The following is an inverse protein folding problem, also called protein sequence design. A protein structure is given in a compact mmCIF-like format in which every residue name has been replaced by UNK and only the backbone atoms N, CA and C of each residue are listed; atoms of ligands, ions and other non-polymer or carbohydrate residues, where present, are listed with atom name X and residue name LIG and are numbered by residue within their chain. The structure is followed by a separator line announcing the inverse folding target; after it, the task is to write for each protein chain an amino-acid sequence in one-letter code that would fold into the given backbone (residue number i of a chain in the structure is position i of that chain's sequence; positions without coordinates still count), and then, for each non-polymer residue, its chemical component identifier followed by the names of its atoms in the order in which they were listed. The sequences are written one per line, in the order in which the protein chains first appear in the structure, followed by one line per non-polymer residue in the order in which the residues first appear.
data_IF_507455994118
#
_entry.id   IF_507455994118
#
_cell.length_a   1.000
_cell.length_b   1.000
_cell.length_c   1.000
_cell.angle_alpha   90.00
_cell.angle_beta   90.00
_cell.angle_gamma   90.00
#
_symmetry.space_group_name_H-M   'P 1'
#
loop_
_entity.id
_entity.type
_entity.pdbx_description
1 polymer ?
#
# COMPACT_ATOMS: atom_id res chain seq x y z
N UNK A 1 -9.30 -25.32 -22.43
CA UNK A 1 -8.06 -25.72 -22.55
C UNK A 1 -6.75 -25.08 -21.49
N UNK A 2 -7.00 -23.67 -21.61
CA UNK A 2 -6.00 -22.61 -21.42
C UNK A 2 -5.76 -22.77 -19.84
N UNK A 3 -6.84 -22.77 -18.89
CA UNK A 3 -7.53 -22.88 -17.62
C UNK A 3 -6.92 -24.61 -16.99
N UNK A 4 -7.54 -25.37 -17.86
CA UNK A 4 -7.33 -27.13 -17.16
C UNK A 4 -5.82 -27.11 -17.36
N UNK A 5 -4.95 -26.56 -18.30
CA UNK A 5 -3.27 -26.64 -18.75
C UNK A 5 -2.75 -25.39 -17.57
N UNK A 6 -3.27 -24.37 -17.16
CA UNK A 6 -2.84 -23.27 -15.51
C UNK A 6 -3.01 -24.55 -14.33
N UNK A 7 -4.72 -25.01 -14.40
CA UNK A 7 -4.56 -25.82 -12.97
C UNK A 7 -3.91 -27.69 -13.10
N UNK A 8 -3.40 -27.32 -13.91
CA UNK A 8 -2.45 -29.06 -14.40
C UNK A 8 -1.20 -28.33 -13.58
N UNK A 9 -0.53 -27.35 -14.33
CA UNK A 9 0.66 -27.15 -14.11
C UNK A 9 1.05 -26.14 -13.28
N UNK A 10 -0.23 -25.54 -12.19
CA UNK A 10 0.40 -24.62 -10.90
C UNK A 10 0.60 -25.45 -9.89
N UNK A 11 1.82 -25.04 -9.01
CA UNK A 11 2.49 -25.87 -7.79
C UNK A 11 0.71 -25.87 -6.77
N UNK A 12 0.99 -27.24 -6.08
CA UNK A 12 -0.53 -27.01 -4.93
C UNK A 12 -0.35 -25.74 -3.76
N UNK A 13 0.77 -25.14 -3.82
CA UNK A 13 0.86 -23.69 -3.10
C UNK A 13 2.22 -22.83 -4.00
N UNK A 14 1.11 -21.28 -3.44
CA UNK A 14 1.35 -20.40 -3.41
C UNK A 14 3.02 -20.15 -2.72
N UNK A 15 3.81 -19.58 -3.84
CA UNK A 15 5.36 -19.25 -3.52
C UNK A 15 5.48 -18.55 -2.18
N UNK A 16 6.33 -19.09 -1.20
CA UNK A 16 6.51 -18.37 -0.10
C UNK A 16 7.50 -17.12 0.22
N UNK A 17 8.15 -17.66 -0.88
CA UNK A 17 9.38 -16.32 -1.65
C UNK A 17 9.44 -16.26 -3.29
N UNK A 18 9.22 -15.06 -3.24
CA UNK A 18 9.16 -14.41 -5.00
C UNK A 18 9.71 -12.83 -4.45
N UNK A 19 10.44 -12.48 -6.11
CA UNK A 19 10.56 -10.77 -6.45
C UNK A 19 9.75 -10.40 -6.65
N UNK A 20 9.12 -9.43 -5.80
CA UNK A 20 7.72 -8.77 -6.35
C UNK A 20 7.71 -7.30 -6.20
N UNK A 21 7.59 -6.58 -7.15
CA UNK A 21 7.18 -5.19 -7.56
C UNK A 21 5.96 -4.45 -7.04
N UNK A 22 6.25 -3.52 -6.65
CA UNK A 22 4.62 -2.65 -6.02
C UNK A 22 5.26 -1.04 -6.84
N UNK A 23 4.32 -0.38 -6.48
CA UNK A 23 4.47 1.23 -6.68
C UNK A 23 4.48 1.75 -4.76
N UNK A 24 5.64 2.58 -4.75
CA UNK A 24 5.31 3.41 -3.26
C UNK A 24 6.92 3.48 -2.76
N UNK A 25 7.12 3.59 -1.79
CA UNK A 25 8.12 3.30 -1.22
C UNK A 25 8.41 2.40 0.10
N UNK A 26 9.18 1.90 0.67
CA UNK A 26 9.30 1.16 2.15
C UNK A 26 8.58 2.17 3.01
N UNK A 27 7.82 1.01 3.58
CA UNK A 27 6.98 1.42 4.77
C UNK A 27 4.98 1.86 4.22
N UNK A 28 5.00 1.60 2.87
CA UNK A 28 3.80 1.97 2.10
C UNK A 28 2.77 0.61 2.24
N UNK A 29 1.82 0.76 1.95
CA UNK A 29 0.54 0.18 2.55
C UNK A 29 0.78 -1.20 1.69
N UNK A 30 1.28 -0.77 -0.29
CA UNK A 30 1.76 -1.90 -0.77
C UNK A 30 3.05 -3.17 -0.65
N UNK A 31 3.55 -2.35 0.27
CA UNK A 31 4.87 -3.41 1.25
C UNK A 31 3.79 -4.14 1.72
N UNK A 32 2.96 -3.79 3.09
CA UNK A 32 2.31 -4.57 3.62
C UNK A 32 1.48 -5.52 2.85
N UNK A 33 0.79 -5.62 2.11
CA UNK A 33 0.06 -5.71 0.87
C UNK A 33 1.00 -7.27 0.95
N UNK A 34 2.19 -7.10 -0.01
CA UNK A 34 3.22 -7.96 -0.74
C UNK A 34 3.59 -8.42 0.42
N UNK A 35 3.84 -8.43 1.90
CA UNK A 35 4.33 -9.54 3.15
C UNK A 35 2.97 -9.98 3.69
N UNK A 36 1.90 -10.18 3.29
CA UNK A 36 0.56 -10.47 3.67
C UNK A 36 0.53 -11.21 2.58
N UNK A 37 1.14 -11.05 1.02
CA UNK A 37 0.50 -12.38 0.32
C UNK A 37 2.07 -13.70 0.26
N UNK A 38 2.83 -12.97 0.41
CA UNK A 38 4.29 -13.92 0.53
C UNK A 38 4.79 -13.94 1.73
N UNK A 39 5.30 -15.07 2.51
CA UNK A 39 6.44 -15.29 3.34
C UNK A 39 7.49 -14.41 3.60
N UNK A 40 8.17 -14.16 2.51
CA UNK A 40 9.33 -13.89 2.81
C UNK A 40 9.48 -13.22 1.10
N UNK A 41 8.55 -12.22 0.80
CA UNK A 41 9.06 -11.14 -0.60
C UNK A 41 10.25 -10.55 -0.32
N UNK A 42 10.61 -10.64 -1.62
CA UNK A 42 11.88 -9.50 -2.00
C UNK A 42 11.09 -8.35 -2.43
N UNK A 43 11.16 -7.45 -1.76
CA UNK A 43 9.96 -6.23 -2.63
C UNK A 43 11.29 -5.04 -3.48
N UNK A 44 10.64 -5.34 -4.60
CA UNK A 44 11.21 -3.97 -5.06
C UNK A 44 10.02 -2.63 -5.76
N UNK A 45 10.59 -1.55 -5.36
CA UNK A 45 9.68 -0.05 -5.11
C UNK A 45 9.57 0.44 -6.75
N UNK A 46 8.71 0.56 -6.77
CA UNK A 46 8.81 1.80 -8.49
C UNK A 46 7.82 3.05 -8.05
N UNK A 47 8.08 4.06 -8.94
CA UNK A 47 8.07 4.85 -8.49
C UNK A 47 5.77 5.11 -9.09
N UNK A 48 5.76 4.74 -10.12
CA UNK A 48 4.39 4.25 -11.15
C UNK A 48 4.14 3.11 -10.99
N UNK A 49 2.70 2.91 -11.22
CA UNK A 49 1.86 1.59 -11.80
C UNK A 49 2.35 1.11 -13.17
N UNK A 50 2.65 1.88 -14.00
CA UNK A 50 3.12 0.97 -15.09
C UNK A 50 4.48 0.53 -15.10
N UNK A 51 5.23 0.97 -14.15
CA UNK A 51 6.70 0.35 -13.94
C UNK A 51 7.03 -0.58 -13.21
N UNK A 52 5.56 -0.87 -12.61
CA UNK A 52 5.53 -2.49 -11.56
C UNK A 52 5.16 -3.27 -13.04
N UNK A 53 4.00 -3.03 -14.07
CA UNK A 53 4.21 -4.12 -15.45
C UNK A 53 5.25 -3.70 -16.20
N UNK A 54 6.33 -2.99 -16.54
CA UNK A 54 6.85 -3.20 -17.47
C UNK A 54 8.38 -4.39 -16.38
N UNK A 55 8.44 -3.93 -14.64
CA UNK A 55 9.36 -4.85 -14.42
C UNK A 55 9.05 -6.64 -14.31
N UNK A 56 8.14 -6.53 -14.11
CA UNK A 56 7.28 -7.71 -14.54
C UNK A 56 7.69 -8.46 -16.10
N UNK A 57 7.68 -7.31 -16.95
CA UNK A 57 7.58 -7.82 -18.33
C UNK A 57 8.51 -8.40 -19.00
N UNK A 58 9.85 -7.47 -18.19
CA UNK A 58 11.16 -7.07 -18.50
C UNK A 58 12.09 -8.61 -17.35
N UNK A 59 11.13 -9.06 -16.88
CA UNK A 59 11.71 -10.11 -15.74
C UNK A 59 12.66 -9.97 -14.51
N UNK A 60 12.39 -8.17 -14.15
CA UNK A 60 12.74 -8.52 -12.98
C UNK A 60 12.21 -8.59 -12.03
N UNK A 61 10.96 -8.71 -11.86
CA UNK A 61 9.96 -9.32 -11.06
C UNK A 61 9.17 -10.69 -11.68
N UNK A 62 8.81 -11.62 -10.65
CA UNK A 62 8.29 -12.37 -10.68
C UNK A 62 6.56 -11.99 -10.86
N UNK A 63 6.04 -11.07 -9.62
CA UNK A 63 5.21 -10.63 -9.40
C UNK A 63 5.05 -9.21 -9.48
N UNK A 64 3.51 -8.73 -9.50
CA UNK A 64 3.03 -7.36 -9.23
C UNK A 64 2.12 -7.53 -7.97
N UNK A 65 1.96 -6.61 -7.36
CA UNK A 65 0.83 -6.31 -5.92
C UNK A 65 0.62 -4.87 -6.34
N UNK A 66 -0.78 -4.46 -6.86
CA UNK A 66 -1.15 -3.61 -6.80
C UNK A 66 -2.42 -3.37 -6.52
N UNK A 67 -3.28 -1.96 -5.90
CA UNK A 67 -4.20 -2.09 -4.78
C UNK A 67 -4.90 -1.48 -5.85
N UNK A 68 -6.48 -2.33 -5.69
CA UNK A 68 -7.67 -2.27 -7.15
C UNK A 68 -8.73 -1.64 -6.56
N UNK A 69 -8.97 -1.53 -5.35
CA UNK A 69 -10.06 -0.89 -4.92
C UNK A 69 -9.84 -0.28 -3.41
N UNK A 70 -10.24 0.60 -3.01
CA UNK A 70 -10.70 0.79 -1.55
C UNK A 70 -11.79 1.06 -1.08
N UNK A 71 -12.44 1.01 -0.58
CA UNK A 71 -13.98 0.75 0.38
C UNK A 71 -14.38 1.99 0.20
N UNK A 72 -12.98 3.19 0.47
CA UNK A 72 -14.10 4.58 0.65
C UNK A 72 -14.18 5.44 -0.24
N UNK A 73 -12.57 4.82 -1.05
CA UNK A 73 -12.25 5.91 -2.28
C UNK A 73 -12.71 5.30 -3.62
N UNK A 74 -13.07 3.85 -3.71
CA UNK A 74 -13.86 3.72 -4.70
C UNK A 74 -12.16 2.87 -5.68
N UNK A 75 -12.64 2.65 -6.89
CA UNK A 75 -11.62 1.33 -7.54
C UNK A 75 -10.61 2.58 -8.14
N UNK A 76 -9.16 2.16 -8.13
CA UNK A 76 -8.07 2.51 -8.76
C UNK A 76 -8.27 2.60 -10.25
N UNK A 77 -8.64 3.39 -10.71
CA UNK A 77 -9.05 3.38 -11.96
C UNK A 77 -8.28 3.07 -13.16
N UNK A 78 -6.58 3.92 -13.08
CA UNK A 78 -5.52 3.78 -13.65
C UNK A 78 -5.07 1.99 -13.98
N UNK A 79 -4.99 1.22 -12.23
CA UNK A 79 -4.93 0.19 -12.65
C UNK A 79 -5.88 -0.83 -13.62
N UNK A 80 -7.18 -0.67 -13.62
CA UNK A 80 -8.06 -1.23 -14.92
C UNK A 80 -7.79 -0.61 -16.27
N UNK A 81 -7.23 0.73 -16.56
CA UNK A 81 -6.70 0.77 -17.67
C UNK A 81 -5.16 -0.13 -18.24
N UNK A 82 -4.23 -0.15 -17.13
CA UNK A 82 -3.49 -1.14 -17.63
C UNK A 82 -3.36 -2.34 -17.27
N UNK A 83 -4.16 -2.89 -16.74
CA UNK A 83 -4.77 -4.35 -17.25
C UNK A 83 -5.61 -4.42 -18.36
N UNK A 84 -5.98 -3.81 -19.04
CA UNK A 84 -6.81 -3.54 -20.36
C UNK A 84 -5.44 -3.59 -21.46
N UNK A 85 -4.50 -2.65 -21.44
CA UNK A 85 -3.47 -2.14 -21.82
C UNK A 85 -3.01 -3.68 -21.78
N UNK A 86 -2.47 -3.83 -20.62
CA UNK A 86 -1.00 -5.17 -20.88
C UNK A 86 -1.94 -6.45 -20.60
N UNK A 87 -2.62 -7.13 -21.57
CA UNK A 87 -4.15 -8.11 -21.28
C UNK A 87 -3.43 -9.43 -21.16
N UNK A 88 -1.79 -9.57 -21.43
CA UNK A 88 -1.30 -10.81 -20.58
C UNK A 88 -1.06 -11.10 -19.32
N UNK A 89 -0.89 -9.82 -18.79
CA UNK A 89 -1.15 -9.91 -17.16
C UNK A 89 -2.11 -10.97 -17.05
N UNK A 90 -2.38 -11.73 -15.78
CA UNK A 90 -3.19 -12.72 -15.43
C UNK A 90 -3.16 -12.07 -13.62
N UNK A 91 -4.76 -12.02 -12.92
CA UNK A 91 -4.52 -11.69 -11.42
C UNK A 91 -4.27 -12.93 -10.57
N UNK A 92 -3.64 -13.65 -10.14
CA UNK A 92 -3.00 -14.73 -9.85
C UNK A 92 -3.63 -15.08 -8.42
N UNK A 93 -3.56 -13.70 -7.64
CA UNK A 93 -4.16 -13.88 -5.70
C UNK A 93 -4.64 -12.46 -5.45
N UNK A 94 -4.84 -12.65 -5.03
CA UNK A 94 -5.53 -10.90 -3.80
C UNK A 94 -5.70 -11.10 -2.48
N UNK A 95 -5.40 -9.85 -2.19
CA UNK A 95 -5.80 -10.12 -0.57
C UNK A 95 -6.69 -8.41 -0.13
N UNK A 96 -7.14 -8.23 1.10
CA UNK A 96 -7.73 -7.21 1.86
C UNK A 96 -6.79 -6.61 2.83
N UNK A 97 -6.67 -5.45 2.61
CA UNK A 97 -5.80 -4.53 3.83
C UNK A 97 -6.15 -3.54 4.62
N UNK A 98 -6.31 -4.45 6.03
CA UNK A 98 -7.25 -2.73 6.80
C UNK A 98 -6.05 -1.62 6.59
N UNK A 99 -6.35 -0.79 6.16
CA UNK A 99 -6.08 0.82 6.01
C UNK A 99 -6.21 1.59 7.47
N UNK A 100 -5.03 1.47 8.27
CA UNK A 100 -5.05 2.19 9.82
C UNK A 100 -4.36 3.50 10.02
N UNK A 101 -5.15 4.54 10.08
CA UNK A 101 -3.94 5.71 9.97
C UNK A 101 -3.12 6.20 11.34
N UNK A 102 -2.28 6.39 11.62
CA UNK A 102 -1.72 7.04 13.01
C UNK A 102 -1.25 8.50 12.67
N UNK A 103 -1.11 9.00 14.20
CA UNK A 103 -0.53 10.13 13.78
C UNK A 103 1.08 9.55 14.69
N UNK A 104 2.10 10.04 13.93
CA UNK A 104 3.62 9.35 14.51
C UNK A 104 4.47 10.49 14.11
N UNK A 105 5.31 10.53 14.60
CA UNK A 105 6.26 11.68 15.52
C UNK A 105 7.53 11.47 15.72
N UNK A 106 8.31 12.19 15.85
CA UNK A 106 9.87 11.87 16.49
C UNK A 106 9.75 11.61 17.72
N UNK A 107 10.05 10.80 18.31
CA UNK A 107 10.51 10.16 20.45
C UNK A 107 10.10 11.44 20.76
N UNK A 108 9.48 11.54 22.02
CA UNK A 108 9.20 12.84 22.74
C UNK A 108 8.63 14.13 22.23
N UNK A 109 8.48 13.92 21.45
CA UNK A 109 7.03 14.61 20.85
C UNK A 109 5.60 14.96 21.32
N UNK A 110 5.59 15.86 21.72
CA UNK A 110 3.85 15.79 22.79
C UNK A 110 3.22 16.40 21.37
N UNK A 111 1.96 15.79 21.70
CA UNK A 111 0.62 16.15 20.69
C UNK A 111 0.21 17.77 20.61
N UNK A 112 0.78 18.22 21.52
CA UNK A 112 0.32 19.56 22.20
C UNK A 112 1.81 20.70 21.38
N UNK A 113 2.26 20.14 21.23
CA UNK A 113 3.91 20.88 20.38
C UNK A 113 3.42 20.89 18.86
N UNK A 114 2.33 20.17 18.19
CA UNK A 114 2.44 20.02 16.70
C UNK A 114 1.72 20.80 16.35
N UNK A 115 2.75 21.33 15.32
CA UNK A 115 2.05 22.70 14.42
C UNK A 115 2.11 22.64 12.79
N UNK A 116 2.76 21.33 12.56
CA UNK A 116 2.84 20.84 11.00
C UNK A 116 2.24 19.61 10.74
N UNK A 117 1.20 18.65 10.35
CA UNK A 117 1.52 18.05 9.83
C UNK A 117 1.20 17.69 8.40
N UNK A 118 2.16 15.77 8.12
CA UNK A 118 2.52 15.79 6.77
C UNK A 118 1.61 14.56 5.87
N UNK A 119 1.20 14.12 5.39
CA UNK A 119 0.17 13.01 4.56
C UNK A 119 0.47 12.88 3.54
N UNK A 120 -0.57 11.89 2.74
CA UNK A 120 -1.05 11.95 1.49
C UNK A 120 -2.44 12.33 1.41
N UNK A 121 -3.14 13.51 0.58
CA UNK A 121 -3.67 13.90 0.21
C UNK A 121 -5.26 12.94 0.69
N UNK A 122 -5.20 12.12 0.25
CA UNK A 122 -6.44 10.61 0.71
C UNK A 122 -6.41 10.19 2.01
N UNK A 123 -5.28 10.52 2.88
CA UNK A 123 -5.20 10.22 4.17
C UNK A 123 -6.09 11.20 5.52
N UNK A 124 -5.04 12.51 4.83
CA UNK A 124 -6.16 13.29 5.35
C UNK A 124 -7.06 13.93 4.83
N UNK A 125 -7.45 13.56 4.14
CA UNK A 125 -9.33 13.53 3.92
C UNK A 125 -9.80 12.55 4.77
N UNK A 126 -9.46 11.18 5.05
CA UNK A 126 -9.88 10.06 5.54
C UNK A 126 -9.82 10.55 7.15
N UNK A 127 -9.10 11.57 7.78
CA UNK A 127 -8.86 11.80 9.14
C UNK A 127 -9.34 13.11 9.59
N UNK A 128 -10.09 13.34 8.67
CA UNK A 128 -10.62 15.19 8.66
C UNK A 128 -11.27 15.20 10.47
N UNK A 129 -11.68 14.74 10.39
CA UNK A 129 -12.32 15.00 11.80
C UNK A 129 -11.49 15.04 13.04
N UNK A 130 -10.47 14.51 12.82
CA UNK A 130 -9.24 13.75 13.90
C UNK A 130 -8.69 15.28 13.86
N UNK A 131 -8.54 15.81 12.58
CA UNK A 131 -7.42 16.80 12.18
C UNK A 131 -8.18 18.34 12.76
N UNK A 132 -9.59 18.25 12.38
CA UNK A 132 -10.49 19.33 13.23
C UNK A 132 -10.64 19.70 14.70
N UNK A 133 -10.34 18.44 15.26
CA UNK A 133 -10.06 18.52 16.60
C UNK A 133 -8.36 19.33 17.34
N UNK A 134 -8.05 18.86 16.16
CA UNK A 134 -6.67 19.68 16.79
C UNK A 134 -6.39 20.87 16.62
N UNK A 135 -7.22 21.50 15.65
CA UNK A 135 -7.33 22.53 15.92
C UNK A 135 -6.74 23.61 14.43
N UNK A 136 -7.35 24.85 14.46
CA UNK A 136 -7.09 25.62 13.26
C UNK A 136 -5.41 26.16 12.99
N UNK A 137 -4.46 25.78 13.92
CA UNK A 137 -3.58 26.19 14.21
C UNK A 137 -2.27 25.59 13.37
N UNK A 138 -2.78 24.07 13.08
CA UNK A 138 -2.03 23.22 13.14
C UNK A 138 -1.72 22.92 11.00
N UNK A 139 -0.59 23.75 10.88
CA UNK A 139 -0.83 23.25 9.10
C UNK A 139 -0.75 22.40 8.55
N UNK A 140 -1.61 21.89 7.58
CA UNK A 140 -1.45 20.53 6.83
C UNK A 140 -0.67 20.48 5.45
N UNK A 141 0.39 19.74 5.57
CA UNK A 141 1.26 19.99 4.30
C UNK A 141 1.02 18.41 3.44
N UNK A 142 0.49 18.27 2.17
CA UNK A 142 0.41 17.32 1.42
C UNK A 142 1.76 16.71 0.41
N UNK A 143 1.70 15.37 0.98
CA UNK A 143 3.30 13.95 0.33
C UNK A 143 2.46 13.83 -0.67
N UNK A 144 3.37 12.78 -1.51
CA UNK A 144 3.01 12.04 -2.21
C UNK A 144 2.82 10.89 -1.97
N UNK A 145 3.14 10.14 -0.69
CA UNK A 145 2.51 9.36 -0.12
C UNK A 145 2.32 9.09 1.45
N UNK A 146 1.68 8.39 2.50
CA UNK A 146 1.92 8.17 3.74
C UNK A 146 3.56 8.07 4.28
N UNK A 147 4.16 7.06 3.91
CA UNK A 147 5.36 6.71 4.24
C UNK A 147 6.48 8.11 3.97
N UNK A 148 6.72 8.60 2.71
CA UNK A 148 7.07 9.67 2.64
C UNK A 148 7.27 10.61 3.28
N UNK A 149 5.73 10.91 4.04
CA UNK A 149 5.83 11.67 4.50
C UNK A 149 6.43 11.83 6.26
N UNK A 150 6.10 10.23 6.96
CA UNK A 150 7.00 9.48 8.21
C UNK A 150 8.36 9.88 7.79
N UNK A 151 8.74 9.30 6.69
CA UNK A 151 10.27 9.80 6.24
C UNK A 151 10.51 11.04 6.75
N UNK A 152 9.79 12.21 6.04
CA UNK A 152 9.79 13.74 6.10
C UNK A 152 10.32 13.87 7.21
N UNK A 153 9.57 13.63 8.39
CA UNK A 153 9.09 13.60 9.63
C UNK A 153 10.32 13.22 10.51
N UNK A 154 10.77 12.00 9.91
CA UNK A 154 12.32 11.35 10.38
C UNK A 154 12.98 12.02 10.40
N UNK A 155 13.25 12.43 9.35
CA UNK A 155 14.59 13.43 8.98
C UNK A 155 14.78 14.81 9.29
N UNK A 156 13.85 15.61 9.06
CA UNK A 156 13.15 16.51 9.63
C UNK A 156 14.41 17.23 11.32
N UNK A 157 14.48 18.43 10.87
CA UNK A 157 15.45 19.02 12.47
C UNK A 157 14.44 19.21 13.34
N UNK A 158 12.92 19.28 12.90
CA UNK A 158 12.01 19.58 13.86
C UNK A 158 11.21 18.96 14.98
N UNK A 159 10.70 19.29 15.86
CA UNK A 159 10.23 18.63 17.36
C UNK A 159 8.76 18.90 17.37
N UNK A 160 8.17 19.39 16.54
CA UNK A 160 6.73 20.40 16.19
C UNK A 160 6.18 19.92 14.90
N UNK A 161 6.57 18.42 14.31
CA UNK A 161 6.27 17.81 12.98
C UNK A 161 5.74 16.51 13.52
N UNK A 162 4.52 16.22 12.73
CA UNK A 162 3.56 14.92 12.80
C UNK A 162 3.51 14.46 11.28
N UNK A 163 3.56 13.34 10.79
CA UNK A 163 2.74 12.87 9.82
C UNK A 163 1.74 11.18 9.76
N UNK A 164 0.73 11.39 9.17
CA UNK A 164 0.06 10.62 9.46
C UNK A 164 0.24 9.22 8.52
N UNK A 165 0.63 8.20 9.14
CA UNK A 165 0.95 6.92 7.69
C UNK A 165 0.53 5.41 8.67
N UNK A 166 1.13 4.67 8.22
CA UNK A 166 0.94 3.20 8.87
C UNK A 166 1.38 3.21 10.15
N UNK A 167 0.76 2.33 10.95
CA UNK A 167 2.17 1.72 12.07
C UNK A 167 3.19 1.47 11.98
N UNK A 168 3.51 0.63 10.67
CA UNK A 168 4.69 -0.15 10.04
C UNK A 168 5.41 0.85 9.93
N UNK A 169 6.01 2.48 9.81
CA UNK A 169 6.70 3.00 9.98
C UNK A 169 7.66 4.29 10.87
N UNK A 170 6.12 3.33 12.05
CA UNK A 170 6.99 3.62 13.53
C UNK A 170 8.33 2.95 13.79
N UNK A 171 8.28 1.68 13.58
CA UNK A 171 9.39 0.89 13.36
C UNK A 171 10.42 1.30 12.42
N UNK A 172 10.29 1.88 11.51
CA UNK A 172 11.01 1.82 10.33
C UNK A 172 11.99 2.94 10.11
N UNK A 173 11.31 3.97 10.84
CA UNK A 173 12.17 5.36 10.42
C UNK A 173 12.01 5.94 11.67
N UNK A 174 12.16 4.87 13.19
CA UNK A 174 12.07 5.17 14.78
C UNK A 174 11.51 6.50 15.01
N UNK A 175 10.15 6.41 15.25
CA UNK A 175 9.38 7.14 15.11
C UNK A 175 8.59 6.66 16.28
N UNK A 176 7.39 7.62 17.01
CA UNK A 176 6.66 7.27 17.92
C UNK A 176 5.32 7.59 17.38
N UNK A 177 4.25 6.71 18.24
CA UNK A 177 2.78 6.91 17.67
C UNK A 177 2.16 7.60 18.66
N UNK A 178 1.79 8.73 18.28
CA UNK A 178 1.28 9.94 19.35
C UNK A 178 -0.29 9.39 19.38
N UNK A 179 -1.07 9.23 18.30
CA UNK A 179 -2.21 8.38 18.00
C UNK A 179 -2.58 7.68 17.47
N UNK A 180 -2.99 6.21 17.53
CA UNK A 180 -3.87 5.22 16.43
C UNK A 180 -5.14 5.42 16.24
N UNK A 181 -5.18 5.06 15.14
CA UNK A 181 -6.39 4.80 14.53
C UNK A 181 -7.40 5.66 14.16
N UNK A 182 -6.35 7.24 13.61
CA UNK A 182 -7.41 8.52 13.33
C UNK A 182 -8.23 8.51 12.85
N UNK A 183 -8.59 7.70 11.44
CA UNK A 183 -9.11 7.69 10.46
C UNK A 183 -10.68 7.82 11.05
N UNK A 184 -11.32 8.71 10.06
CA UNK A 184 -13.17 8.80 10.76
C UNK A 184 -14.07 7.49 10.77
N UNK A 185 -13.78 6.59 9.60
CA UNK A 185 -13.69 5.07 9.12
C UNK A 185 -13.25 3.84 10.12
N UNK A 186 -13.61 3.00 10.57
CA UNK A 186 -13.31 1.73 10.98
C UNK A 186 -13.09 1.17 9.78
N UNK A 187 -13.98 1.01 9.08
CA UNK A 187 -13.85 -0.05 7.74
C UNK A 187 -13.42 0.59 6.28
N UNK A 188 -12.12 0.84 6.27
CA UNK A 188 -11.12 1.40 5.29
C UNK A 188 -10.36 0.08 4.87
N UNK A 189 -10.80 -0.59 4.07
CA UNK A 189 -9.97 -1.62 2.96
C UNK A 189 -9.43 -1.23 2.24
N UNK A 190 -8.27 -1.63 1.78
CA UNK A 190 -7.88 -1.67 0.27
C UNK A 190 -7.36 -3.20 -0.36
N UNK A 191 -8.04 -3.49 -1.10
CA UNK A 191 -8.05 -5.00 -1.95
C UNK A 191 -6.75 -4.67 -3.17
N UNK A 192 -6.31 -5.45 -2.96
CA UNK A 192 -4.86 -5.24 -3.55
C UNK A 192 -4.63 -6.80 -4.36
N UNK A 193 -4.43 -6.48 -5.40
CA UNK A 193 -4.49 -7.97 -6.67
C UNK A 193 -2.97 -7.98 -6.71
N UNK A 194 -2.47 -9.74 -6.81
CA UNK A 194 -0.93 -9.97 -7.70
C UNK A 194 -1.14 -10.49 -9.16
N UNK A 195 -0.69 -9.71 -9.59
CA UNK A 195 -0.62 -10.22 -11.35
C UNK A 195 0.61 -10.97 -11.40
N UNK A 196 0.60 -11.49 -12.54
CA UNK A 196 2.21 -12.31 -13.29
C UNK A 196 1.97 -12.67 -14.43
N UNK A 197 2.57 -12.86 -15.49
CA UNK A 197 2.57 -13.00 -16.78
C UNK A 197 1.53 -14.60 -17.34
N UNK A 198 2.34 -15.32 -16.11
CA UNK A 198 1.83 -16.76 -16.05
C UNK A 198 0.45 -16.84 -15.21
N UNK A 199 -0.14 -17.87 -16.39
CA UNK A 199 -1.77 -17.64 -15.21
C UNK A 199 -1.60 -18.77 -14.48
N UNK A 200 -1.72 -18.55 -13.26
CA UNK A 200 -1.55 -19.60 -11.85
C UNK A 200 -2.76 -19.36 -11.57
N UNK A 201 -3.08 -21.03 -11.14
CA UNK A 201 -4.34 -21.20 -10.34
C UNK A 201 -4.07 -22.09 -9.19
N UNK A 202 -4.71 -21.34 -8.07
CA UNK A 202 -3.83 -22.16 -6.80
C UNK A 202 -5.33 -23.04 -6.39
N UNK A 203 -5.17 -24.31 -5.56
CA UNK A 203 -6.02 -24.87 -4.93
C UNK A 203 -6.82 -23.83 -3.89
N UNK A 204 -8.32 -23.88 -4.26
CA UNK A 204 -9.31 -23.30 -3.11
C UNK A 204 -9.30 -21.69 -3.95
N UNK A 205 -9.10 -21.44 -5.61
CA UNK A 205 -9.35 -20.23 -6.20
C UNK A 205 -10.95 -20.52 -6.15
N UNK A 206 -11.48 -19.04 -5.60
CA UNK A 206 -12.91 -19.26 -5.79
C UNK A 206 -13.41 -17.75 -7.03
N UNK A 207 -12.76 -17.53 -7.41
CA UNK A 207 -12.55 -16.43 -8.33
C UNK A 207 -12.40 -16.31 -9.89
N UNK A 208 -13.06 -15.48 -10.53
CA UNK A 208 -12.60 -14.96 -11.92
C UNK A 208 -13.08 -13.53 -11.97
N UNK A 209 -11.53 -13.35 -12.51
CA UNK A 209 -12.02 -11.55 -12.90
C UNK A 209 -11.59 -11.28 -14.12
N UNK A 210 -13.19 -11.02 -14.83
CA UNK A 210 -13.10 -10.66 -16.57
C UNK A 210 -13.15 -9.17 -16.67
N UNK A 211 -12.34 -8.68 -17.54
CA UNK A 211 -12.61 -7.55 -18.03
C UNK A 211 -12.51 -7.69 -19.61
#
# INVERSE_FOLDING_TARGET
KEIEGAMASTPNLFPPSATVACQGVEGAYSQLACEKLFKHPQVMYFGSFESVFSAIENGFCDYGVLPLENSTAGSVKQIYDLMLRHSSFKIVRSTRLKIDHNLVAKKGTKLEDIKEIFSHPQAISQCSAYLEKLGKDVKITPCENTAAAAEAVAQSDRKDVAAIASHSCVALYGLERLAADIQDRSNNYTRFICISKKLEIYPGADKTSLM
#
